data_IF_098930034918
#
_entry.id   IF_098930034918
#
_cell.length_a   1.000
_cell.length_b   1.000
_cell.length_c   1.000
_cell.angle_alpha   90.00
_cell.angle_beta   90.00
_cell.angle_gamma   90.00
#
_symmetry.space_group_name_H-M   'P 1'
#
loop_
_entity.id
_entity.type
_entity.pdbx_description
1 polymer ?
#
# COMPACT_ATOMS: atom_id res chain seq x y z
N UNK A 1 -8.65 -15.25 10.07
CA UNK A 1 -8.11 -13.75 8.72
C UNK A 1 -7.50 -13.06 9.61
N UNK A 2 -6.17 -12.70 9.06
CA UNK A 2 -5.16 -11.85 9.39
C UNK A 2 -5.24 -10.79 8.26
N UNK A 3 -5.79 -9.23 8.55
CA UNK A 3 -5.75 -8.40 7.27
C UNK A 3 -4.02 -8.15 7.22
N UNK A 4 -3.38 -7.91 5.79
CA UNK A 4 -1.85 -7.16 5.74
C UNK A 4 -3.13 -5.44 5.28
N UNK A 5 -2.61 -5.09 6.18
CA UNK A 5 -3.23 -3.26 5.87
C UNK A 5 -2.07 -2.31 6.04
N UNK A 6 -1.29 -2.81 5.52
CA UNK A 6 0.40 -1.92 5.12
C UNK A 6 -0.53 -0.81 4.04
N UNK A 7 -1.18 -0.79 3.11
CA UNK A 7 -1.66 0.08 2.03
C UNK A 7 -2.52 1.01 2.89
N UNK A 8 -3.19 0.69 3.92
CA UNK A 8 -4.58 0.56 4.11
C UNK A 8 -5.10 1.37 4.99
N UNK A 9 -4.04 2.64 5.69
CA UNK A 9 -3.87 3.40 6.82
C UNK A 9 -5.48 4.16 6.67
N UNK A 10 -6.29 3.95 7.34
CA UNK A 10 -7.40 4.68 7.32
C UNK A 10 -8.59 4.42 6.59
N UNK A 11 -8.29 3.14 5.73
CA UNK A 11 -9.65 3.02 4.99
C UNK A 11 -10.30 1.99 5.77
N UNK A 12 -11.73 1.67 5.14
CA UNK A 12 -13.02 1.33 5.91
C UNK A 12 -13.38 0.45 4.79
N UNK A 13 -14.29 -0.52 5.43
CA UNK A 13 -15.14 -1.34 4.59
C UNK A 13 -16.51 -1.43 5.60
N UNK A 14 -17.44 -1.06 5.39
CA UNK A 14 -18.32 -0.85 6.33
C UNK A 14 -18.17 -0.36 7.14
N UNK A 15 -18.07 0.90 7.12
CA UNK A 15 -17.45 1.70 8.62
C UNK A 15 -16.56 1.18 9.65
N UNK A 16 -15.93 -0.08 8.99
CA UNK A 16 -15.00 -1.17 9.78
C UNK A 16 -13.51 -0.80 9.23
N UNK A 17 -13.00 0.22 9.69
CA UNK A 17 -11.22 0.45 9.78
C UNK A 17 -10.32 -1.16 9.49
N UNK A 18 -9.70 -0.79 8.28
CA UNK A 18 -9.10 -1.65 8.26
C UNK A 18 -7.95 -2.31 9.01
N UNK A 19 -7.35 -3.19 9.72
CA UNK A 19 -6.72 -3.90 10.32
C UNK A 19 -7.43 -4.41 11.76
N UNK A 20 -9.12 -3.53 11.22
CA UNK A 20 -10.03 -4.34 12.71
C UNK A 20 -11.11 -5.27 12.52
N UNK A 21 -11.21 -5.83 10.97
CA UNK A 21 -12.20 -6.77 10.43
C UNK A 21 -11.70 -8.39 10.79
N UNK A 22 -10.80 -8.71 10.76
CA UNK A 22 -10.17 -9.91 11.27
C UNK A 22 -9.78 -10.47 12.70
N UNK A 23 -8.85 -11.27 12.85
CA UNK A 23 -8.48 -11.68 14.18
C UNK A 23 -7.00 -11.02 14.71
N UNK A 24 -6.49 -10.29 13.35
CA UNK A 24 -5.46 -9.47 13.59
C UNK A 24 -4.71 -8.52 12.32
N UNK A 25 -4.58 -7.08 12.41
CA UNK A 25 -4.30 -6.76 11.22
C UNK A 25 -2.76 -6.37 11.60
N UNK A 26 -1.86 -6.07 10.52
CA UNK A 26 -0.77 -5.48 10.07
C UNK A 26 -0.86 -4.33 8.82
N UNK A 27 0.51 -3.16 10.21
CA UNK A 27 0.49 -1.65 9.34
C UNK A 27 2.05 -2.02 9.03
N UNK A 28 2.56 -1.38 8.13
CA UNK A 28 4.05 -0.80 7.62
C UNK A 28 4.24 0.42 8.01
N UNK A 29 4.87 1.53 8.11
CA UNK A 29 4.97 2.92 8.42
C UNK A 29 6.39 3.16 7.50
N UNK A 30 6.88 2.79 6.55
CA UNK A 30 7.60 2.69 5.70
C UNK A 30 7.37 4.06 4.82
N UNK A 31 8.22 5.27 4.20
CA UNK A 31 8.59 6.35 4.11
C UNK A 31 7.39 6.37 3.32
N UNK A 32 6.95 5.74 1.90
CA UNK A 32 6.07 5.80 0.76
C UNK A 32 4.90 5.49 1.37
N UNK A 33 4.59 4.93 2.95
CA UNK A 33 3.23 4.68 3.69
C UNK A 33 2.36 5.78 3.69
N UNK A 34 1.14 5.69 3.47
CA UNK A 34 0.17 6.83 3.27
C UNK A 34 0.67 7.59 5.19
N UNK A 35 0.92 6.78 6.12
CA UNK A 35 1.14 7.14 7.43
C UNK A 35 2.64 6.68 7.36
N UNK A 36 3.82 7.24 8.02
CA UNK A 36 5.14 6.74 8.08
C UNK A 36 5.67 7.43 9.71
N UNK A 37 6.65 6.34 9.72
CA UNK A 37 7.27 6.45 11.15
C UNK A 37 9.01 6.28 10.65
N UNK A 38 9.43 6.67 9.63
CA UNK A 38 10.30 6.27 8.40
C UNK A 38 10.53 4.98 8.64
N UNK A 39 11.02 3.96 9.32
CA UNK A 39 10.75 2.72 9.15
C UNK A 39 9.64 2.29 10.49
N UNK A 40 8.68 1.13 10.39
CA UNK A 40 7.95 0.66 11.80
C UNK A 40 6.63 0.06 11.05
N UNK A 41 6.05 -0.66 11.68
CA UNK A 41 5.15 -1.63 11.91
C UNK A 41 4.31 -1.63 12.98
N UNK A 42 2.91 -1.89 13.01
CA UNK A 42 1.97 -2.18 14.31
C UNK A 42 1.36 -3.52 14.25
N UNK A 43 1.26 -4.16 15.54
CA UNK A 43 0.08 -5.43 14.89
C UNK A 43 -1.41 -4.79 15.28
N UNK A 44 -2.48 -4.94 15.09
CA UNK A 44 -3.99 -4.41 15.69
C UNK A 44 -4.64 -5.54 16.00
N UNK A 45 -5.06 -5.92 16.99
CA UNK A 45 -5.93 -6.86 17.47
C UNK A 45 -6.71 -7.03 18.84
N UNK A 46 -8.16 -7.10 18.69
CA UNK A 46 -9.18 -7.40 20.01
C UNK A 46 -8.91 -8.85 20.65
N UNK A 47 -7.61 -9.63 20.40
CA UNK A 47 -7.59 -10.72 20.89
C UNK A 47 -6.49 -10.69 22.01
N UNK A 48 -6.46 -10.80 23.07
CA UNK A 48 -5.86 -10.34 24.20
C UNK A 48 -4.82 -11.37 24.48
N UNK A 49 -4.99 -12.30 24.33
CA UNK A 49 -3.83 -13.74 23.60
C UNK A 49 -2.24 -13.43 23.11
N UNK A 50 -3.12 -12.86 21.66
CA UNK A 50 -2.55 -12.64 20.41
C UNK A 50 -1.84 -11.23 21.60
N UNK A 51 -2.80 -10.10 21.78
CA UNK A 51 -1.34 -9.17 22.21
C UNK A 51 -0.43 -9.41 22.58
N UNK A 52 -0.68 -10.15 23.51
CA UNK A 52 0.63 -10.69 25.25
C UNK A 52 1.06 -11.15 24.00
N UNK A 53 0.55 -12.31 23.73
CA UNK A 53 2.03 -12.70 22.76
C UNK A 53 2.83 -11.83 22.23
N UNK A 54 2.07 -11.56 21.33
CA UNK A 54 3.15 -10.28 20.02
C UNK A 54 4.18 -9.26 21.05
N UNK A 55 3.43 -9.04 22.43
CA UNK A 55 4.50 -8.04 23.21
C UNK A 55 5.67 -9.12 23.55
N UNK A 56 5.57 -10.82 24.26
CA UNK A 56 6.36 -11.23 24.49
C UNK A 56 7.42 -11.39 22.88
N UNK A 57 6.83 -11.60 22.09
CA UNK A 57 8.02 -12.33 20.83
C UNK A 57 8.81 -10.99 20.54
N UNK A 58 8.38 -9.16 20.57
CA UNK A 58 8.54 -8.91 19.56
C UNK A 58 9.56 -7.92 20.71
N UNK A 59 10.45 -9.03 21.79
CA UNK A 59 11.25 -8.47 22.88
C UNK A 59 12.01 -9.75 23.57
N UNK A 60 12.74 -10.50 22.29
CA UNK A 60 13.33 -11.57 22.30
C UNK A 60 13.00 -12.82 23.04
N UNK A 61 11.40 -12.77 23.20
CA UNK A 61 10.64 -13.95 24.39
C UNK A 61 10.78 -13.52 25.55
N UNK A 62 10.35 -12.83 26.15
CA UNK A 62 10.52 -11.86 27.35
C UNK A 62 9.28 -11.73 27.92
N UNK A 63 8.52 -12.50 28.75
CA UNK A 63 7.75 -12.25 29.07
C UNK A 63 7.39 -11.75 30.84
N UNK A 64 8.88 -11.77 31.37
CA UNK A 64 8.76 -11.04 32.69
C UNK A 64 9.85 -9.82 32.74
N UNK A 65 9.73 -8.71 32.28
CA UNK A 65 10.12 -7.21 32.15
C UNK A 65 11.48 -6.77 33.06
N UNK A 66 10.71 -7.55 34.43
CA UNK A 66 11.56 -7.06 35.55
C UNK A 66 12.45 -8.28 35.93
N UNK A 67 12.20 -9.36 35.71
CA UNK A 67 13.58 -10.29 36.24
C UNK A 67 14.08 -11.33 34.53
N UNK A 68 13.82 -10.30 33.72
CA UNK A 68 14.37 -11.16 32.18
C UNK A 68 13.98 -12.39 31.72
N UNK A 69 12.94 -12.86 32.02
CA UNK A 69 12.62 -14.63 32.47
C UNK A 69 11.94 -14.61 30.30
N UNK A 70 12.55 -15.15 29.55
CA UNK A 70 11.89 -15.70 28.33
C UNK A 70 11.32 -16.77 28.52
N UNK A 71 10.27 -17.12 28.51
CA UNK A 71 9.48 -18.06 27.47
C UNK A 71 9.10 -18.24 26.50
N UNK A 72 9.97 -18.21 25.25
CA UNK A 72 9.52 -18.08 23.98
C UNK A 72 10.77 -17.92 22.99
N UNK A 73 10.78 -18.18 21.95
CA UNK A 73 12.07 -17.95 21.04
C UNK A 73 11.45 -16.62 20.66
N UNK A 74 12.07 -15.48 20.57
CA UNK A 74 11.32 -14.52 19.82
C UNK A 74 12.76 -13.48 19.70
N UNK A 75 12.18 -12.14 18.75
CA UNK A 75 13.27 -11.33 18.53
C UNK A 75 13.37 -9.86 19.03
N UNK A 76 14.34 -8.75 18.43
CA UNK A 76 14.22 -7.47 18.63
C UNK A 76 13.60 -6.73 17.25
N UNK A 77 11.81 -6.90 17.94
CA UNK A 77 11.44 -6.00 17.16
C UNK A 77 10.97 -4.82 17.77
N UNK A 78 11.81 -3.82 18.69
CA UNK A 78 11.38 -3.26 19.50
C UNK A 78 11.18 -1.99 18.77
N UNK A 79 10.13 -1.00 18.75
CA UNK A 79 10.35 -0.14 17.94
C UNK A 79 10.59 0.92 18.80
N UNK A 80 11.86 2.19 17.78
CA UNK A 80 12.41 3.16 18.60
C UNK A 80 11.74 4.60 19.11
N UNK A 81 11.80 5.08 20.06
CA UNK A 81 10.83 6.34 20.35
C UNK A 81 11.06 7.35 19.22
N UNK A 82 12.02 7.48 18.27
CA UNK A 82 12.51 8.64 17.66
C UNK A 82 11.57 8.28 16.38
N UNK A 83 11.66 6.91 15.57
CA UNK A 83 10.74 6.81 14.87
C UNK A 83 8.75 6.26 15.36
N UNK A 84 8.75 6.62 16.76
CA UNK A 84 7.13 6.74 17.44
C UNK A 84 6.66 7.77 17.27
N UNK A 85 8.04 9.10 17.87
CA UNK A 85 7.40 10.39 18.02
C UNK A 85 7.38 11.08 16.47
N UNK A 86 7.56 10.40 15.74
CA UNK A 86 7.36 10.79 14.16
C UNK A 86 5.58 10.25 13.74
N UNK A 87 6.02 9.16 14.37
CA UNK A 87 4.19 8.49 14.21
C UNK A 87 3.25 8.78 14.84
N UNK A 88 3.58 9.52 16.06
CA UNK A 88 2.67 10.44 16.85
C UNK A 88 2.18 11.63 16.12
N UNK A 89 3.20 12.00 15.18
CA UNK A 89 2.96 13.74 14.85
C UNK A 89 2.36 13.47 13.18
N UNK A 90 2.65 12.31 12.62
CA UNK A 90 1.55 11.56 11.53
C UNK A 90 0.06 11.27 11.83
N UNK A 91 0.00 11.05 13.24
CA UNK A 91 -1.17 10.64 13.33
C UNK A 91 -2.18 11.90 13.19
N UNK A 92 -1.91 13.03 14.09
CA UNK A 92 -2.22 14.25 14.29
C UNK A 92 -2.69 15.03 13.03
N UNK A 93 -1.72 14.73 11.86
CA UNK A 93 -2.36 15.23 10.56
C UNK A 93 -3.02 14.59 9.94
N UNK A 94 -3.52 13.39 10.28
CA UNK A 94 -4.33 12.22 9.68
C UNK A 94 -5.79 12.43 9.19
N UNK A 95 -6.06 13.49 10.09
CA UNK A 95 -7.50 13.77 9.21
C UNK A 95 -7.28 15.35 8.49
N UNK A 96 -5.85 15.40 7.90
CA UNK A 96 -5.67 16.18 6.74
C UNK A 96 -5.48 15.11 5.64
N UNK A 97 -4.37 14.41 5.90
CA UNK A 97 -3.84 13.42 5.04
C UNK A 97 -4.76 12.58 4.12
N UNK A 98 -5.33 12.17 5.00
CA UNK A 98 -6.61 11.32 4.24
C UNK A 98 -7.90 11.85 3.35
N UNK A 99 -8.50 12.88 3.96
CA UNK A 99 -9.53 13.78 3.07
C UNK A 99 -8.63 14.23 2.03
N UNK A 100 -7.50 15.27 1.85
CA UNK A 100 -6.99 15.17 0.96
C UNK A 100 -6.49 13.95 -0.20
N UNK A 101 -6.03 12.78 0.31
CA UNK A 101 -5.97 12.09 -0.89
C UNK A 101 -7.08 11.84 -1.35
N UNK A 102 -8.08 11.62 -0.76
CA UNK A 102 -9.41 11.26 -1.45
C UNK A 102 -10.15 12.27 -2.34
N UNK A 103 -9.91 13.54 -1.80
CA UNK A 103 -10.19 14.58 -2.70
C UNK A 103 -9.28 14.69 -4.48
N UNK A 104 -8.05 14.65 -4.14
CA UNK A 104 -7.19 14.83 -5.15
C UNK A 104 -7.68 13.02 -6.09
N UNK A 105 -7.92 11.74 -5.52
CA UNK A 105 -8.44 11.08 -6.32
C UNK A 105 -9.32 11.62 -6.94
N UNK A 106 -10.58 11.87 -6.41
CA UNK A 106 -11.37 11.90 -6.93
C UNK A 106 -11.52 13.25 -7.76
N UNK A 107 -10.53 14.12 -8.03
CA UNK A 107 -9.96 15.20 -9.24
C UNK A 107 -9.43 14.05 -10.20
N UNK A 108 -8.82 13.19 -10.05
CA UNK A 108 -8.30 12.31 -10.94
C UNK A 108 -9.92 11.32 -12.01
N UNK A 109 -10.45 10.93 -10.99
CA UNK A 109 -11.74 10.25 -11.64
C UNK A 109 -12.38 10.98 -12.36
N UNK A 110 -13.07 12.30 -12.03
CA UNK A 110 -13.20 13.21 -12.77
C UNK A 110 -12.54 13.55 -14.16
N UNK A 111 -11.39 14.31 -14.02
CA UNK A 111 -10.63 14.12 -15.19
C UNK A 111 -10.21 13.14 -16.44
N UNK A 112 -9.99 12.01 -15.45
CA UNK A 112 -9.62 10.67 -16.39
C UNK A 112 -10.58 9.83 -17.38
N UNK A 113 -12.08 10.29 -16.91
CA UNK A 113 -12.93 9.64 -16.75
C UNK A 113 -13.42 9.52 -19.02
N UNK A 114 -13.09 10.49 -19.65
CA UNK A 114 -13.14 10.25 -20.75
C UNK A 114 -12.16 9.98 -21.70
N UNK A 115 -10.85 9.07 -21.43
CA UNK A 115 -9.72 8.88 -21.75
C UNK A 115 -10.02 7.44 -22.70
N UNK A 116 -10.36 7.39 -24.00
CA UNK A 116 -10.41 6.00 -24.14
C UNK A 116 -9.58 5.11 -24.41
N UNK A 117 -9.65 3.73 -23.40
CA UNK A 117 -9.00 2.74 -23.16
C UNK A 117 -8.28 2.87 -21.71
N UNK A 118 -8.06 3.78 -21.29
CA UNK A 118 -7.81 4.56 -19.90
C UNK A 118 -8.66 3.80 -18.93
N UNK A 119 -8.97 2.30 -18.03
CA UNK A 119 -9.49 2.13 -16.80
C UNK A 119 -8.97 2.91 -15.82
N UNK A 120 -10.11 3.49 -14.57
CA UNK A 120 -9.50 3.24 -13.08
C UNK A 120 -10.48 2.23 -12.32
N UNK A 121 -10.31 2.02 -11.24
CA UNK A 121 -10.42 1.27 -10.39
C UNK A 121 -12.06 1.85 -10.10
N UNK A 122 -13.04 0.78 -10.12
CA UNK A 122 -14.42 1.42 -9.81
C UNK A 122 -14.57 0.92 -8.11
N UNK A 123 -14.49 1.67 -7.23
CA UNK A 123 -14.94 2.20 -5.31
C UNK A 123 -16.47 1.89 -4.69
N UNK A 124 -16.77 0.04 -4.67
CA UNK A 124 -17.99 0.64 -4.07
C UNK A 124 -18.40 1.24 -2.97
N UNK A 125 -19.60 1.72 -3.28
CA UNK A 125 -19.67 2.94 -2.13
C UNK A 125 -19.81 2.25 -0.19
N UNK A 126 -19.60 1.25 -0.71
CA UNK A 126 -19.72 0.84 1.23
C UNK A 126 -17.73 0.39 1.98
N UNK A 127 -17.39 1.38 0.24
CA UNK A 127 -15.32 1.00 0.92
C UNK A 127 -14.94 2.58 0.40
N UNK A 128 -14.52 2.89 1.43
CA UNK A 128 -13.60 4.10 1.65
C UNK A 128 -12.15 4.18 1.75
N UNK A 129 -11.72 4.38 0.37
CA UNK A 129 -9.89 3.73 0.32
C UNK A 129 -9.28 5.08 1.25
N UNK A 130 -7.58 4.62 1.64
CA UNK A 130 -6.90 5.30 2.33
C UNK A 130 -5.96 6.22 0.96
N UNK A 131 -6.05 5.56 -0.59
CA UNK A 131 -5.61 6.03 -1.40
C UNK A 131 -3.80 5.79 -1.24
N UNK A 132 -3.38 4.99 -1.18
CA UNK A 132 -1.95 4.51 -1.18
C UNK A 132 -1.21 5.07 -2.08
N UNK A 133 -1.71 4.57 -3.35
CA UNK A 133 -1.82 5.17 -4.83
C UNK A 133 -2.97 5.11 -4.99
N UNK A 134 -2.94 6.24 -6.54
CA UNK A 134 -3.72 6.02 -6.76
C UNK A 134 -3.70 5.42 -8.08
N UNK A 135 -4.73 3.99 -9.11
CA UNK A 135 -4.32 3.26 -9.89
C UNK A 135 -5.17 3.28 -11.20
N UNK A 136 -4.51 3.20 -12.42
CA UNK A 136 -4.99 3.10 -13.47
C UNK A 136 -4.36 2.16 -14.23
N UNK A 137 -5.43 1.42 -15.29
CA UNK A 137 -4.82 0.24 -16.03
C UNK A 137 -4.98 0.83 -17.25
N UNK A 138 -3.40 0.91 -18.00
CA UNK A 138 -3.63 1.81 -19.59
C UNK A 138 -3.91 0.55 -20.99
N UNK A 139 -4.44 1.15 -22.04
CA UNK A 139 -4.44 0.36 -22.95
C UNK A 139 -3.81 -0.79 -23.46
N UNK A 140 -4.41 -2.12 -24.12
CA UNK A 140 -3.12 -3.00 -24.06
C UNK A 140 -2.07 -2.86 -24.80
N UNK A 141 -2.23 -1.98 -26.01
CA UNK A 141 -1.03 -1.24 -26.61
C UNK A 141 0.09 -0.60 -26.09
N UNK A 142 -0.43 0.01 -25.09
CA UNK A 142 0.96 0.58 -24.55
C UNK A 142 1.34 0.29 -23.98
N UNK A 143 2.82 0.13 -23.87
CA UNK A 143 3.79 -0.28 -23.24
C UNK A 143 4.50 0.50 -22.04
N UNK A 144 3.67 -0.14 -20.70
CA UNK A 144 4.01 1.02 -19.32
C UNK A 144 5.56 1.97 -19.11
N UNK A 145 6.59 0.69 -19.78
CA UNK A 145 7.85 1.42 -19.54
C UNK A 145 7.97 2.38 -20.45
N UNK A 146 7.80 2.14 -21.73
CA UNK A 146 7.82 3.33 -22.33
C UNK A 146 7.33 4.73 -21.85
N UNK A 147 5.76 4.65 -21.75
CA UNK A 147 5.01 6.06 -21.10
C UNK A 147 5.85 6.13 -20.09
N UNK A 148 5.96 5.52 -19.37
CA UNK A 148 6.83 6.13 -18.13
C UNK A 148 8.10 6.86 -18.01
N UNK A 149 8.79 5.97 -19.28
CA UNK A 149 10.33 6.76 -19.49
C UNK A 149 9.78 8.51 -20.42
N UNK A 150 8.77 7.82 -21.26
CA UNK A 150 7.75 9.69 -21.87
C UNK A 150 7.89 10.45 -20.74
N UNK A 151 7.17 10.23 -19.77
CA UNK A 151 6.51 10.85 -18.82
C UNK A 151 7.59 11.60 -18.22
N UNK A 152 8.44 10.79 -17.73
CA UNK A 152 9.63 11.37 -17.10
C UNK A 152 10.58 12.58 -17.73
N UNK A 153 11.20 12.09 -18.91
CA UNK A 153 12.00 12.48 -19.70
C UNK A 153 11.70 13.96 -20.65
N UNK A 154 10.43 13.59 -20.49
CA UNK A 154 9.74 14.71 -21.54
C UNK A 154 9.14 15.85 -21.12
N UNK A 155 8.00 15.61 -20.04
CA UNK A 155 7.30 15.85 -19.23
C UNK A 155 7.71 16.21 -17.51
N UNK A 156 8.72 15.71 -17.06
CA UNK A 156 9.28 15.89 -15.51
C UNK A 156 8.12 15.42 -14.90
N UNK A 157 7.46 14.09 -15.08
CA UNK A 157 6.32 13.67 -14.37
C UNK A 157 7.03 11.87 -13.82
N UNK A 158 7.48 12.15 -12.99
CA UNK A 158 8.01 10.86 -12.43
C UNK A 158 7.09 9.80 -11.73
N UNK A 159 6.24 8.79 -12.35
CA UNK A 159 5.23 8.29 -11.90
C UNK A 159 5.89 7.26 -10.24
N UNK A 160 5.36 7.18 -9.16
CA UNK A 160 5.62 6.27 -8.36
C UNK A 160 5.80 4.86 -8.20
N UNK A 161 5.79 4.29 -9.53
CA UNK A 161 5.97 3.12 -9.38
C UNK A 161 4.85 1.86 -9.60
N UNK A 162 4.81 0.66 -9.44
CA UNK A 162 3.52 0.26 -9.47
C UNK A 162 3.13 0.31 -7.82
N UNK A 163 2.33 -1.06 -7.53
CA UNK A 163 1.58 -1.67 -6.33
C UNK A 163 2.49 -2.42 -6.09
N UNK A 164 2.40 -3.92 -7.47
CA UNK A 164 4.12 -4.83 -7.53
C UNK A 164 4.00 -4.97 -8.84
N UNK A 165 5.07 -4.77 -9.43
CA UNK A 165 5.66 -5.03 -10.98
C UNK A 165 5.31 -6.07 -11.28
N UNK A 166 5.65 -7.40 -10.53
CA UNK A 166 5.54 -8.41 -10.89
C UNK A 166 4.49 -9.52 -9.86
N UNK A 167 3.71 -10.40 -10.42
CA UNK A 167 3.40 -11.89 -9.60
C UNK A 167 4.31 -11.98 -8.09
N UNK A 168 3.87 -12.12 -7.08
CA UNK A 168 4.83 -12.82 -6.06
C UNK A 168 5.54 -14.30 -6.18
N UNK A 169 4.21 -14.91 -6.76
CA UNK A 169 4.87 -16.06 -7.32
C UNK A 169 5.93 -16.15 -8.82
N UNK A 170 6.07 -15.25 -9.18
CA UNK A 170 7.34 -15.09 -10.43
C UNK A 170 8.66 -14.64 -10.09
N UNK A 171 8.85 -14.44 -8.76
CA UNK A 171 9.77 -13.69 -8.23
C UNK A 171 10.67 -14.60 -7.81
N UNK A 172 12.57 -14.30 -8.72
CA UNK A 172 13.50 -15.52 -8.48
C UNK A 172 13.44 -16.57 -7.16
N UNK A 173 13.53 -15.25 -5.89
CA UNK A 173 13.74 -16.35 -4.79
C UNK A 173 12.57 -17.36 -4.59
N UNK A 174 11.63 -17.64 -4.96
CA UNK A 174 10.66 -19.00 -5.13
C UNK A 174 10.99 -19.46 -6.43
N UNK A 175 12.13 -19.48 -7.03
CA UNK A 175 12.79 -20.41 -7.94
C UNK A 175 13.41 -21.80 -6.96
N UNK A 176 14.41 -21.19 -6.54
CA UNK A 176 15.04 -21.51 -5.24
C UNK A 176 14.21 -22.49 -4.09
N UNK A 177 13.18 -21.85 -3.57
CA UNK A 177 12.43 -23.12 -3.03
C UNK A 177 11.10 -23.37 -3.43
N UNK A 178 10.94 -23.71 -4.38
CA UNK A 178 9.64 -24.28 -5.25
C UNK A 178 8.81 -25.34 -4.20
N UNK A 179 9.63 -26.14 -3.70
CA UNK A 179 8.81 -27.18 -2.84
C UNK A 179 8.29 -26.76 -1.92
N UNK A 180 8.90 -25.21 -1.25
CA UNK A 180 8.34 -24.54 -0.09
C UNK A 180 6.69 -23.50 -0.84
N UNK A 181 6.10 -23.83 -1.77
CA UNK A 181 5.39 -23.15 -2.57
C UNK A 181 4.33 -24.12 -2.78
N UNK A 182 3.02 -23.28 -1.86
CA UNK A 182 1.80 -24.01 -2.32
C UNK A 182 1.41 -23.13 -3.62
N UNK A 183 1.59 -24.17 -4.65
CA UNK A 183 1.43 -23.17 -6.09
C UNK A 183 1.65 -24.97 -6.80
N UNK A 184 0.32 -25.37 -7.67
CA UNK A 184 0.58 -26.48 -8.44
C UNK A 184 0.97 -25.86 -9.93
N UNK A 185 1.72 -26.97 -10.34
CA UNK A 185 2.39 -25.98 -11.72
C UNK A 185 1.34 -25.62 -12.42
N UNK A 186 0.24 -26.26 -12.84
CA UNK A 186 -1.29 -25.68 -13.29
C UNK A 186 -2.05 -24.47 -12.74
N UNK A 187 -1.90 -23.74 -11.82
CA UNK A 187 -2.50 -23.17 -11.46
C UNK A 187 -2.08 -21.63 -12.42
N UNK A 188 -3.01 -20.93 -12.38
CA UNK A 188 -2.48 -19.19 -13.39
C UNK A 188 -3.56 -18.41 -12.57
N UNK A 189 -3.02 -17.80 -12.92
CA UNK A 189 -3.48 -16.24 -12.38
C UNK A 189 -3.65 -14.98 -13.17
N UNK A 190 -4.50 -15.33 -14.04
CA UNK A 190 -4.43 -14.33 -15.11
C UNK A 190 -5.03 -12.81 -14.87
N UNK A 191 -5.36 -12.79 -13.49
CA UNK A 191 -5.77 -11.42 -13.29
C UNK A 191 -5.00 -10.75 -12.76
N UNK A 192 -4.19 -11.67 -11.83
CA UNK A 192 -2.66 -10.84 -11.06
C UNK A 192 -1.92 -10.86 -12.49
N UNK A 193 -1.30 -11.63 -13.19
CA UNK A 193 -1.20 -10.94 -14.82
C UNK A 193 -1.31 -9.83 -15.20
N UNK A 194 -2.31 -9.99 -15.48
CA UNK A 194 -3.36 -8.30 -16.20
C UNK A 194 -2.99 -7.37 -15.19
N UNK A 195 -3.30 -7.30 -14.18
CA UNK A 195 -2.84 -5.93 -12.85
C UNK A 195 -1.35 -5.81 -13.10
N UNK A 196 -0.58 -6.60 -13.00
CA UNK A 196 0.65 -6.44 -12.85
C UNK A 196 1.32 -6.01 -14.37
N UNK A 197 0.93 -6.48 -15.74
CA UNK A 197 1.19 -5.92 -16.56
C UNK A 197 0.69 -4.33 -17.31
N UNK A 198 -0.54 -4.51 -16.86
CA UNK A 198 -1.21 -2.96 -17.37
C UNK A 198 -1.39 -2.28 -16.28
N UNK A 199 -0.87 -2.04 -14.92
CA UNK A 199 -1.04 -0.99 -14.00
C UNK A 199 -0.20 -0.08 -13.65
N UNK A 200 -0.25 1.17 -14.15
CA UNK A 200 0.61 2.34 -13.45
C UNK A 200 -0.12 3.04 -12.05
N UNK A 201 0.53 4.06 -11.15
CA UNK A 201 0.15 4.54 -10.13
C UNK A 201 0.64 6.16 -10.67
N UNK A 202 -0.60 7.00 -10.32
CA UNK A 202 -0.17 8.52 -10.95
C UNK A 202 0.33 9.06 -9.35
N UNK A 203 0.79 10.16 -9.54
CA UNK A 203 1.20 10.97 -8.44
C UNK A 203 0.33 11.32 -7.29
N UNK A 204 0.23 10.90 -6.15
CA UNK A 204 -0.93 11.08 -5.15
C UNK A 204 -0.09 11.49 -3.50
N UNK A 205 -0.31 12.69 -3.46
CA UNK A 205 0.20 12.66 -1.91
C UNK A 205 -0.56 14.52 -1.66
N UNK A 206 -0.69 14.48 0.00
CA UNK A 206 -0.89 15.54 0.38
C UNK A 206 -0.08 17.00 -0.27
N UNK A 207 -0.72 17.78 -0.72
CA UNK A 207 0.44 19.09 -1.16
C UNK A 207 0.34 19.20 -2.73
N UNK A 208 0.07 17.86 -3.53
CA UNK A 208 -0.08 17.79 -4.39
C UNK A 208 -1.07 18.60 -5.35
N UNK A 209 -1.09 20.27 -6.42
CA UNK A 209 -1.76 20.91 -6.35
C UNK A 209 -2.79 20.52 -7.79
N UNK A 210 -4.10 21.35 -7.70
CA UNK A 210 -5.09 20.75 -9.04
C UNK A 210 -4.44 21.14 -10.25
N UNK A 211 -3.76 22.08 -10.65
CA UNK A 211 -2.82 22.26 -11.93
C UNK A 211 -2.13 21.39 -12.46
N UNK A 212 -1.33 20.68 -11.18
CA UNK A 212 -0.31 19.81 -10.95
C UNK A 212 -1.11 18.52 -11.63
N UNK A 213 -2.57 18.16 -11.22
CA UNK A 213 -3.04 17.38 -11.76
C UNK A 213 -3.83 17.16 -13.24
N UNK A 214 -4.26 18.24 -13.38
CA UNK A 214 -4.55 18.65 -14.95
C UNK A 214 -3.06 18.63 -15.71
N UNK A 215 -1.90 19.13 -15.18
CA UNK A 215 -1.02 18.89 -16.42
C UNK A 215 -0.63 17.18 -16.41
N UNK A 216 -0.37 16.55 -15.09
CA UNK A 216 -0.39 14.87 -15.31
C UNK A 216 -1.46 14.16 -16.56
N UNK A 217 -2.88 14.70 -16.09
CA UNK A 217 -4.16 14.26 -16.93
C UNK A 217 -4.09 14.46 -18.74
N UNK A 218 -3.56 16.37 -18.55
CA UNK A 218 -3.52 16.30 -20.53
C UNK A 218 -2.42 16.03 -21.01
N UNK A 219 -1.35 15.71 -20.29
CA UNK A 219 -0.37 14.81 -20.54
C UNK A 219 0.11 13.42 -20.81
N UNK A 220 -0.99 12.88 -20.72
CA UNK A 220 -1.61 11.39 -20.78
C UNK A 220 -2.72 11.60 -21.50
N UNK A 221 -3.56 12.52 -21.89
CA UNK A 221 -4.46 12.42 -23.03
C UNK A 221 -3.62 12.38 -23.97
N UNK A 222 -2.57 13.36 -24.21
CA UNK A 222 -1.78 13.26 -25.27
C UNK A 222 -0.87 12.19 -25.90
N UNK A 223 -0.66 11.42 -25.12
CA UNK A 223 0.21 10.35 -24.96
C UNK A 223 0.16 8.60 -25.03
N UNK A 224 -1.34 8.20 -24.56
CA UNK A 224 -1.75 7.27 -24.66
C UNK A 224 -2.95 7.45 -25.79
#
# INVERSE_FOLDING_TARGET
LVEDAAHAHGAEYKQIRAGNLGLAGSFSFYPTKVLTTAEGGMITTNDEKLYKKATVLREHGKADHNYNIHTEIGDNWRFSEVHAVLGIQQMRKVEYILPERRRLAKLYDKLLKDIEGLECIAIPSHIKPSYYKYIVFLPEHIKRNNLKSLLLDKFNIELPGEVYSDPCHSQPVFSKYSEKLANDKKDQFPATEYVCRQHICLPLYPGLKDEEVDYIVNTLKQNL
#
